data_IF_808593377842
#
_entry.id   IF_808593377842
#
_cell.length_a   1.000
_cell.length_b   1.000
_cell.length_c   1.000
_cell.angle_alpha   90.00
_cell.angle_beta   90.00
_cell.angle_gamma   90.00
#
_symmetry.space_group_name_H-M   'P 1'
#
loop_
_entity.id
_entity.type
_entity.pdbx_description
1 polymer ?
#
# COMPACT_ATOMS: atom_id res chain seq x y z
N UNK A 1 -41.82 -18.34 -34.76
CA UNK A 1 -42.44 -17.65 -33.44
C UNK A 1 -40.31 -17.98 -32.69
N UNK A 2 -39.86 -17.21 -33.00
CA UNK A 2 -38.20 -16.98 -31.85
C UNK A 2 -39.04 -16.04 -30.50
N UNK A 3 -39.68 -16.72 -29.19
CA UNK A 3 -39.76 -16.03 -28.45
C UNK A 3 -38.57 -16.37 -27.41
N UNK A 4 -37.71 -15.09 -27.36
CA UNK A 4 -36.78 -15.10 -26.16
C UNK A 4 -36.75 -14.20 -25.25
N UNK A 5 -37.53 -15.30 -24.36
CA UNK A 5 -37.73 -14.15 -23.25
C UNK A 5 -36.08 -14.28 -22.25
N UNK A 6 -35.34 -13.47 -22.66
CA UNK A 6 -34.32 -13.33 -21.75
C UNK A 6 -35.14 -12.58 -20.12
N UNK A 7 -35.24 -13.63 -19.51
CA UNK A 7 -35.41 -12.97 -18.15
C UNK A 7 -34.23 -12.38 -16.99
N UNK A 8 -34.64 -11.39 -17.11
CA UNK A 8 -33.88 -10.84 -15.84
C UNK A 8 -32.56 -9.95 -16.74
N UNK A 9 -31.74 -8.78 -16.01
CA UNK A 9 -30.53 -8.01 -17.01
C UNK A 9 -29.73 -8.88 -16.41
N UNK A 10 -28.57 -9.10 -16.76
CA UNK A 10 -27.15 -10.08 -16.79
C UNK A 10 -26.38 -9.07 -15.87
N UNK A 11 -26.75 -8.23 -15.54
CA UNK A 11 -25.55 -7.44 -14.29
C UNK A 11 -24.82 -7.97 -13.47
N UNK A 12 -25.50 -9.11 -12.80
CA UNK A 12 -25.02 -10.09 -11.68
C UNK A 12 -23.50 -10.20 -12.07
N UNK A 13 -22.91 -10.71 -12.84
CA UNK A 13 -21.70 -11.35 -12.84
C UNK A 13 -21.37 -12.50 -12.90
N UNK A 14 -22.30 -13.19 -13.04
CA UNK A 14 -22.35 -14.54 -13.51
C UNK A 14 -22.09 -14.92 -14.60
N UNK A 15 -21.08 -15.60 -14.96
CA UNK A 15 -20.55 -16.42 -16.56
C UNK A 15 -21.68 -17.16 -17.24
N UNK A 16 -21.16 -16.72 -18.19
CA UNK A 16 -22.63 -17.46 -19.30
C UNK A 16 -22.39 -18.89 -19.17
N UNK A 17 -23.06 -20.10 -19.54
CA UNK A 17 -23.05 -21.38 -19.39
C UNK A 17 -22.65 -21.49 -20.88
N UNK A 18 -23.52 -20.66 -21.44
CA UNK A 18 -22.88 -20.99 -23.32
C UNK A 18 -21.33 -19.81 -23.77
N UNK A 19 -21.00 -21.19 -24.13
CA UNK A 19 -19.20 -19.70 -24.53
C UNK A 19 -19.65 -19.18 -26.29
N UNK A 20 -18.21 -18.31 -25.88
CA UNK A 20 -18.61 -17.48 -27.52
C UNK A 20 -17.67 -18.79 -28.58
N UNK A 21 -18.72 -19.01 -29.54
CA UNK A 21 -17.57 -20.02 -29.97
C UNK A 21 -16.46 -19.31 -31.63
N UNK A 22 -17.22 -18.32 -32.12
CA UNK A 22 -16.84 -18.06 -32.97
C UNK A 22 -15.87 -16.62 -32.69
N UNK A 23 -14.22 -16.62 -33.45
CA UNK A 23 -13.42 -15.42 -33.67
C UNK A 23 -14.03 -14.19 -34.00
N UNK A 24 -13.52 -13.22 -33.54
CA UNK A 24 -13.70 -11.91 -34.45
C UNK A 24 -13.29 -11.90 -35.96
N UNK A 25 -11.93 -13.17 -36.00
CA UNK A 25 -11.87 -13.08 -37.94
C UNK A 25 -12.93 -13.65 -38.53
N UNK A 26 -13.72 -14.68 -37.89
CA UNK A 26 -14.84 -15.39 -38.51
C UNK A 26 -15.70 -14.30 -38.54
N UNK A 27 -16.39 -13.21 -37.66
CA UNK A 27 -17.75 -13.18 -37.22
C UNK A 27 -17.91 -13.42 -36.46
N UNK A 28 -18.93 -12.64 -35.29
CA UNK A 28 -20.11 -13.37 -34.40
C UNK A 28 -21.25 -13.37 -34.92
N UNK A 29 -22.01 -14.44 -34.61
CA UNK A 29 -23.67 -14.78 -34.78
C UNK A 29 -24.25 -13.58 -34.28
N UNK A 30 -25.76 -13.57 -34.72
CA UNK A 30 -26.25 -12.00 -34.04
C UNK A 30 -26.04 -12.21 -32.20
N UNK A 31 -26.64 -13.67 -31.84
CA UNK A 31 -26.71 -14.27 -30.39
C UNK A 31 -25.77 -13.53 -29.74
N UNK A 32 -24.41 -14.16 -29.99
CA UNK A 32 -23.05 -14.14 -29.20
C UNK A 32 -22.48 -12.48 -29.45
N UNK A 33 -23.19 -11.71 -30.55
CA UNK A 33 -22.74 -10.30 -30.60
C UNK A 33 -23.34 -9.36 -29.62
N UNK A 34 -24.85 -10.03 -29.38
CA UNK A 34 -25.50 -9.24 -28.20
C UNK A 34 -24.85 -9.62 -26.81
N UNK A 35 -24.88 -11.11 -26.86
CA UNK A 35 -23.67 -11.40 -25.47
C UNK A 35 -22.64 -10.61 -25.33
N UNK A 36 -21.78 -10.43 -26.12
CA UNK A 36 -20.32 -9.78 -25.88
C UNK A 36 -21.09 -8.11 -25.70
N UNK A 37 -21.71 -8.13 -26.30
CA UNK A 37 -22.18 -5.86 -25.90
C UNK A 37 -22.63 -5.62 -24.99
N UNK A 38 -23.51 -6.86 -23.99
CA UNK A 38 -23.43 -6.54 -22.56
C UNK A 38 -22.43 -6.53 -21.50
N UNK A 39 -21.33 -6.90 -21.79
CA UNK A 39 -20.10 -7.99 -21.15
C UNK A 39 -19.59 -6.04 -21.66
N UNK A 40 -19.10 -5.75 -22.60
CA UNK A 40 -18.76 -4.12 -23.10
C UNK A 40 -19.35 -3.22 -22.53
N UNK A 41 -20.67 -3.10 -22.28
CA UNK A 41 -21.05 -1.71 -21.87
C UNK A 41 -21.35 -2.10 -20.43
N UNK A 42 -21.41 -3.07 -19.62
CA UNK A 42 -21.02 -2.91 -18.24
C UNK A 42 -19.55 -2.63 -17.96
N UNK A 43 -18.47 -3.13 -18.71
CA UNK A 43 -17.03 -2.51 -18.94
C UNK A 43 -17.07 -1.20 -18.72
N UNK A 44 -17.27 -0.72 -20.28
CA UNK A 44 -17.16 1.33 -19.86
C UNK A 44 -17.88 1.81 -18.73
N UNK A 45 -19.20 1.13 -18.33
CA UNK A 45 -20.13 2.33 -17.12
C UNK A 45 -19.51 1.67 -15.68
N UNK A 46 -18.35 0.12 -15.73
CA UNK A 46 -17.39 0.28 -14.94
C UNK A 46 -16.30 0.83 -14.32
N UNK A 47 -15.61 1.15 -15.28
CA UNK A 47 -14.57 2.61 -15.84
C UNK A 47 -14.98 3.77 -15.26
N UNK A 48 -16.11 4.19 -15.97
CA UNK A 48 -16.84 5.67 -15.45
C UNK A 48 -16.91 5.53 -13.86
N UNK A 49 -17.40 4.86 -13.44
CA UNK A 49 -17.94 4.34 -12.10
C UNK A 49 -16.67 4.97 -10.98
N UNK A 50 -15.62 3.22 -11.52
CA UNK A 50 -14.31 3.62 -10.39
C UNK A 50 -13.67 4.40 -10.76
N UNK A 51 -13.28 5.79 -12.00
CA UNK A 51 -12.60 6.70 -12.12
C UNK A 51 -13.45 7.76 -11.20
N UNK A 52 -14.86 7.63 -10.87
CA UNK A 52 -15.67 8.80 -10.36
C UNK A 52 -15.15 8.44 -9.05
N UNK A 53 -15.02 7.32 -8.36
CA UNK A 53 -15.14 6.94 -6.91
C UNK A 53 -13.44 7.19 -6.49
N UNK A 54 -12.68 7.08 -7.91
CA UNK A 54 -11.35 7.23 -7.72
C UNK A 54 -10.89 8.55 -6.75
N UNK A 55 -11.33 9.46 -7.92
CA UNK A 55 -11.23 10.50 -7.59
C UNK A 55 -11.74 11.62 -6.17
N UNK A 56 -13.31 11.06 -5.93
CA UNK A 56 -13.73 11.31 -4.85
C UNK A 56 -12.79 10.86 -3.58
N UNK A 57 -12.46 9.62 -3.38
CA UNK A 57 -11.64 9.17 -2.07
C UNK A 57 -10.04 9.49 -2.03
N UNK A 58 -9.69 10.39 -3.44
CA UNK A 58 -8.71 11.25 -3.13
C UNK A 58 -8.69 11.96 -2.43
N UNK A 59 -10.00 13.19 -3.06
CA UNK A 59 -10.15 14.59 -2.66
C UNK A 59 -10.18 13.69 -0.71
N UNK A 60 -11.15 13.06 -0.78
CA UNK A 60 -11.48 12.86 1.06
C UNK A 60 -10.30 12.47 1.59
N UNK A 61 -9.16 11.95 1.36
CA UNK A 61 -7.86 11.28 2.07
C UNK A 61 -7.35 12.67 2.47
N UNK A 62 -7.02 13.33 1.13
CA UNK A 62 -6.26 14.66 1.27
C UNK A 62 -6.99 15.65 1.91
N UNK A 63 -7.94 15.79 2.24
CA UNK A 63 -9.08 16.46 2.92
C UNK A 63 -8.85 16.07 4.75
N UNK A 64 -8.51 15.24 5.30
CA UNK A 64 -8.38 14.41 6.54
C UNK A 64 -6.86 14.48 6.66
N UNK A 65 -6.20 14.68 6.12
CA UNK A 65 -4.78 14.37 6.23
C UNK A 65 -4.18 15.81 5.86
N UNK A 66 -5.28 16.62 5.72
CA UNK A 66 -4.70 18.09 5.44
C UNK A 66 -3.31 18.96 6.79
N UNK A 67 -3.78 18.13 7.81
CA UNK A 67 -2.87 18.96 8.95
C UNK A 67 -1.71 17.92 9.57
N UNK A 68 -1.64 16.54 8.52
CA UNK A 68 -0.05 16.25 8.92
C UNK A 68 0.88 16.62 8.24
N UNK A 69 1.50 17.77 8.94
CA UNK A 69 3.02 18.30 8.27
C UNK A 69 3.90 17.79 9.76
N UNK A 70 5.19 17.99 9.47
CA UNK A 70 5.97 17.97 10.06
C UNK A 70 6.72 19.08 10.84
N UNK A 71 6.68 19.13 11.85
CA UNK A 71 6.57 20.17 12.81
C UNK A 71 7.78 20.18 13.72
N UNK A 72 8.10 19.30 14.41
CA UNK A 72 9.41 19.07 14.83
C UNK A 72 10.46 17.44 14.88
N UNK A 73 11.62 17.34 15.44
CA UNK A 73 12.42 16.45 15.00
C UNK A 73 12.78 15.48 15.54
N UNK A 74 11.73 15.32 16.92
CA UNK A 74 11.76 14.29 17.82
C UNK A 74 10.53 14.35 19.11
N UNK A 75 9.47 13.80 19.13
CA UNK A 75 8.95 14.16 20.15
C UNK A 75 8.84 12.75 21.57
N UNK A 76 9.89 12.49 21.39
CA UNK A 76 10.78 11.52 22.46
C UNK A 76 9.66 10.18 22.66
N UNK A 77 8.71 10.08 21.66
CA UNK A 77 7.92 8.55 22.13
C UNK A 77 8.88 7.22 22.64
N UNK A 78 8.71 6.83 23.73
CA UNK A 78 9.42 5.50 23.71
C UNK A 78 8.65 4.31 22.98
N UNK A 79 7.07 5.03 22.82
CA UNK A 79 6.30 4.15 22.05
C UNK A 79 6.73 3.27 20.28
N UNK A 80 6.15 2.30 19.61
CA UNK A 80 6.33 1.92 18.46
C UNK A 80 5.83 0.68 18.07
N UNK A 81 6.01 0.75 17.13
CA UNK A 81 5.45 -0.53 16.20
C UNK A 81 6.27 -1.52 15.93
N UNK A 82 6.11 -2.39 16.53
CA UNK A 82 7.20 -4.14 16.24
C UNK A 82 6.33 -4.74 14.61
N UNK A 83 7.58 -4.28 13.81
CA UNK A 83 7.46 -4.80 12.11
C UNK A 83 8.00 -6.38 12.36
N UNK A 84 7.30 -7.11 11.72
CA UNK A 84 7.89 -8.79 11.70
C UNK A 84 7.95 -9.01 9.85
N UNK A 85 8.94 -9.86 9.59
CA UNK A 85 8.81 -10.51 8.27
C UNK A 85 7.68 -10.68 7.78
N UNK A 86 7.38 -10.90 6.36
CA UNK A 86 5.67 -11.28 6.01
C UNK A 86 6.20 -12.62 5.34
N UNK A 87 5.69 -13.67 6.19
CA UNK A 87 5.39 -15.31 6.24
C UNK A 87 4.11 -15.68 5.24
N UNK A 88 4.43 -16.35 4.49
CA UNK A 88 3.03 -16.90 3.75
C UNK A 88 3.23 -18.30 3.40
N UNK A 89 2.58 -19.11 3.75
CA UNK A 89 2.87 -20.56 3.33
C UNK A 89 4.06 -21.11 3.69
N UNK A 90 4.61 -20.58 4.89
CA UNK A 90 6.05 -21.08 5.33
C UNK A 90 7.10 -20.66 4.79
N UNK A 91 6.98 -19.54 3.76
CA UNK A 91 8.13 -18.91 2.88
C UNK A 91 7.87 -17.74 3.60
N UNK A 92 9.28 -16.97 3.47
CA UNK A 92 9.75 -15.53 3.94
C UNK A 92 9.33 -14.87 2.58
N UNK A 93 8.13 -14.06 2.58
CA UNK A 93 7.58 -13.24 1.31
C UNK A 93 8.75 -12.27 1.29
N UNK A 94 8.41 -11.35 2.25
CA UNK A 94 9.14 -10.39 2.58
C UNK A 94 10.40 -10.02 3.73
N UNK A 95 11.41 -9.71 4.04
CA UNK A 95 11.98 -10.04 5.00
C UNK A 95 11.82 -8.31 5.64
N UNK A 96 12.17 -8.56 6.98
CA UNK A 96 12.06 -7.67 8.12
C UNK A 96 12.69 -6.46 7.57
N UNK A 97 14.14 -6.15 7.16
CA UNK A 97 14.70 -5.25 6.76
C UNK A 97 14.25 -4.17 5.71
N UNK A 98 13.64 -5.38 4.54
CA UNK A 98 13.54 -4.15 3.50
C UNK A 98 11.94 -3.43 3.24
N UNK A 99 11.51 -4.25 5.04
CA UNK A 99 10.25 -3.10 4.85
C UNK A 99 10.48 -1.90 5.86
N UNK A 100 11.78 -2.02 6.92
CA UNK A 100 12.15 -1.35 7.50
C UNK A 100 12.99 0.28 7.64
N UNK A 101 13.49 0.00 6.09
CA UNK A 101 14.55 0.60 5.78
C UNK A 101 13.72 2.35 5.68
N UNK A 102 14.48 3.14 6.51
CA UNK A 102 14.54 4.62 6.06
C UNK A 102 13.20 4.41 7.27
N UNK A 103 13.03 3.93 8.13
CA UNK A 103 12.77 4.16 9.60
C UNK A 103 13.60 4.17 10.98
N UNK A 104 13.02 4.42 11.97
CA UNK A 104 13.97 4.94 12.80
C UNK A 104 13.57 4.01 13.86
N UNK A 105 14.53 3.29 14.90
CA UNK A 105 14.27 2.21 15.41
C UNK A 105 13.78 3.31 17.01
N UNK A 106 13.30 2.13 18.05
CA UNK A 106 12.91 2.61 19.22
C UNK A 106 14.13 1.91 20.42
N UNK A 107 14.26 0.93 20.27
CA UNK A 107 15.23 -0.42 20.81
C UNK A 107 16.22 -0.48 20.07
N UNK A 108 17.18 -0.65 20.38
CA UNK A 108 18.52 -1.16 20.20
C UNK A 108 18.46 -2.75 18.93
N UNK A 109 18.81 -3.19 18.30
CA UNK A 109 18.95 -4.20 17.46
C UNK A 109 20.05 -4.73 18.01
N UNK A 110 20.03 -6.26 18.53
CA UNK A 110 21.17 -7.04 18.82
C UNK A 110 21.15 -8.06 17.98
N UNK A 111 22.76 -8.20 17.67
CA UNK A 111 22.69 -9.25 16.30
C UNK A 111 23.27 -10.84 17.48
N UNK A 112 21.78 -11.66 17.40
CA UNK A 112 22.07 -12.56 18.39
C UNK A 112 23.26 -13.54 18.27
N UNK A 113 24.15 -13.64 16.95
CA UNK A 113 25.32 -14.27 16.87
C UNK A 113 26.42 -14.00 17.45
N UNK A 114 26.49 -12.44 17.06
CA UNK A 114 27.84 -11.63 17.52
C UNK A 114 28.05 -11.12 18.85
N UNK A 115 26.49 -11.01 19.39
CA UNK A 115 25.97 -10.03 20.59
C UNK A 115 26.60 -8.32 20.35
N UNK A 116 26.30 -8.24 19.18
CA UNK A 116 26.85 -6.94 18.95
C UNK A 116 25.76 -5.91 18.60
N UNK A 117 25.92 -4.74 18.95
CA UNK A 117 24.63 -3.65 18.54
C UNK A 117 24.88 -3.76 17.53
N UNK A 118 23.82 -3.71 16.25
CA UNK A 118 23.77 -3.18 14.77
C UNK A 118 23.15 -2.08 14.35
N UNK A 119 22.31 -1.74 15.38
CA UNK A 119 22.05 -0.04 15.87
C UNK A 119 21.15 0.02 16.81
N UNK A 120 21.55 1.32 16.64
CA UNK A 120 21.03 1.88 18.38
C UNK A 120 20.04 2.16 18.89
N UNK A 121 19.06 3.15 19.68
CA UNK A 121 17.89 3.57 19.89
C UNK A 121 17.77 4.92 19.38
N UNK A 122 17.13 5.41 18.15
CA UNK A 122 16.46 6.61 17.86
C UNK A 122 17.58 6.84 16.66
N UNK A 123 18.36 5.70 15.97
CA UNK A 123 18.51 5.53 14.76
C UNK A 123 17.99 5.42 13.33
N UNK A 124 18.56 6.13 12.20
CA UNK A 124 17.73 5.41 11.36
C UNK A 124 18.20 4.09 9.96
N UNK A 125 17.51 3.87 10.13
CA UNK A 125 17.49 2.24 9.10
C UNK A 125 17.98 2.50 7.71
N UNK A 126 19.16 2.61 7.19
CA UNK A 126 19.99 2.27 6.26
C UNK A 126 20.29 1.19 5.44
N UNK A 127 19.82 1.05 4.17
CA UNK A 127 19.81 -0.01 3.71
C UNK A 127 21.02 -1.22 3.65
N UNK A 128 21.98 -0.43 4.09
CA UNK A 128 23.42 -1.32 4.48
C UNK A 128 23.10 -2.05 6.11
N UNK A 129 22.63 -1.29 7.13
CA UNK A 129 21.79 -1.08 8.51
C UNK A 129 20.89 -2.74 8.31
N UNK A 130 19.77 -2.37 7.62
CA UNK A 130 18.61 -3.54 7.06
C UNK A 130 18.96 -4.44 6.21
N UNK A 131 20.53 -5.12 5.82
CA UNK A 131 20.98 -5.92 5.07
C UNK A 131 21.96 -6.58 6.44
N UNK A 132 22.53 -6.13 7.23
CA UNK A 132 23.11 -6.33 8.73
C UNK A 132 21.43 -7.46 9.39
N UNK A 133 20.47 -6.50 9.55
CA UNK A 133 19.32 -7.14 10.30
C UNK A 133 19.49 -8.35 9.52
N UNK A 134 18.70 -8.50 8.01
CA UNK A 134 18.56 -9.78 7.26
C UNK A 134 19.88 -10.48 7.37
N UNK A 135 20.74 -10.31 7.81
CA UNK A 135 21.98 -11.62 7.54
C UNK A 135 22.25 -11.70 8.91
N UNK A 136 21.52 -11.34 10.45
CA UNK A 136 21.63 -11.72 11.28
C UNK A 136 20.41 -12.38 11.31
N UNK A 137 19.26 -12.73 10.67
CA UNK A 137 18.27 -13.51 10.92
C UNK A 137 17.50 -12.95 11.72
N UNK A 138 17.08 -11.65 11.77
CA UNK A 138 16.12 -11.05 12.63
C UNK A 138 14.83 -11.09 12.08
N UNK A 139 13.65 -11.74 12.89
CA UNK A 139 12.48 -12.10 12.58
C UNK A 139 11.72 -10.40 12.44
N UNK A 140 11.46 -9.41 13.93
CA UNK A 140 10.78 -8.84 14.41
C UNK A 140 11.87 -7.42 15.05
N UNK A 141 11.51 -6.16 14.94
CA UNK A 141 12.02 -4.74 15.05
C UNK A 141 11.08 -3.70 15.38
N UNK A 142 11.54 -3.46 16.58
CA UNK A 142 10.38 -2.06 16.83
C UNK A 142 11.17 -0.71 16.25
N UNK A 143 10.14 -0.38 15.93
CA UNK A 143 10.10 1.16 15.11
C UNK A 143 9.43 2.08 14.98
N UNK A 144 9.85 3.05 15.16
CA UNK A 144 8.90 4.05 15.06
C UNK A 144 7.65 4.44 14.29
N UNK A 145 6.33 5.23 14.74
CA UNK A 145 5.51 5.31 13.86
C UNK A 145 5.01 6.45 14.01
N UNK A 146 4.56 6.69 12.89
CA UNK A 146 3.05 7.86 12.68
C UNK A 146 2.14 7.99 13.67
N UNK A 147 2.05 6.78 13.41
CA UNK A 147 0.66 6.25 15.03
C UNK A 147 1.22 6.52 16.59
N UNK A 148 2.08 5.88 16.86
CA UNK A 148 2.63 6.41 18.04
C UNK A 148 3.33 7.56 18.36
N UNK A 149 3.20 8.55 17.91
CA UNK A 149 3.59 10.19 17.64
C UNK A 149 3.12 10.53 18.42
N UNK A 150 3.70 11.33 19.65
CA UNK A 150 3.02 12.11 20.97
C UNK A 150 2.75 13.52 20.27
N UNK A 151 3.05 13.86 19.12
CA UNK A 151 3.43 15.45 18.76
C UNK A 151 1.79 15.89 18.72
N UNK A 152 1.46 16.85 19.89
CA UNK A 152 0.45 17.36 19.28
C UNK A 152 -0.61 18.20 18.21
N UNK A 153 0.60 18.81 17.37
CA UNK A 153 -0.35 19.13 16.32
C UNK A 153 0.64 18.73 14.93
N UNK A 154 0.55 17.55 14.23
CA UNK A 154 1.59 17.14 13.29
C UNK A 154 2.42 16.01 13.72
N UNK A 155 3.25 15.49 13.11
CA UNK A 155 4.50 14.79 13.24
C UNK A 155 5.54 14.69 13.77
N UNK A 156 6.40 14.00 14.22
CA UNK A 156 7.74 13.99 14.24
C UNK A 156 8.54 13.77 13.00
N UNK A 157 9.88 14.29 12.98
CA UNK A 157 10.87 13.52 11.98
C UNK A 157 11.02 12.32 11.70
N UNK A 158 11.30 11.52 13.03
CA UNK A 158 12.14 10.84 13.44
C UNK A 158 11.16 9.92 13.47
N UNK A 159 9.69 10.00 13.74
CA UNK A 159 8.36 8.84 13.57
C UNK A 159 7.98 8.58 11.94
N UNK A 160 8.08 9.41 11.22
CA UNK A 160 7.48 9.49 10.27
C UNK A 160 9.34 8.71 9.36
N UNK A 161 10.51 9.35 9.96
CA UNK A 161 11.54 8.40 9.21
C UNK A 161 11.56 9.34 7.47
N UNK A 162 12.20 8.22 6.35
CA UNK A 162 12.40 8.88 5.02
C UNK A 162 11.41 9.57 4.20
N UNK A 163 11.65 10.17 3.45
CA UNK A 163 11.19 10.51 2.49
C UNK A 163 11.34 9.65 1.61
N UNK A 164 10.36 8.97 0.41
CA UNK A 164 10.85 8.19 -0.43
C UNK A 164 11.48 8.44 -1.52
N UNK A 165 11.39 9.95 -1.73
CA UNK A 165 11.22 10.66 -3.04
C UNK A 165 12.90 10.82 -2.86
N UNK A 166 13.13 11.52 -1.87
CA UNK A 166 14.75 11.85 -1.61
C UNK A 166 15.89 10.71 -0.83
N UNK A 167 14.99 9.92 -0.26
CA UNK A 167 15.70 9.18 0.88
C UNK A 167 16.46 9.29 1.69
N UNK A 168 16.30 10.37 2.33
CA UNK A 168 16.79 11.12 3.49
C UNK A 168 15.56 11.40 4.58
N UNK A 169 15.83 11.86 5.55
CA UNK A 169 15.00 12.00 6.84
C UNK A 169 14.03 13.18 6.39
N UNK A 170 12.44 13.30 6.36
CA UNK A 170 11.89 14.41 6.06
C UNK A 170 12.41 15.93 6.66
N UNK A 171 12.11 16.72 5.49
CA UNK A 171 12.45 17.95 6.07
C UNK A 171 11.26 18.55 6.96
N UNK A 172 11.96 19.48 7.91
CA UNK A 172 10.93 20.48 9.09
C UNK A 172 9.71 21.22 7.90
N UNK A 173 8.66 21.00 8.19
CA UNK A 173 7.42 21.94 7.30
C UNK A 173 7.08 21.11 6.12
N UNK A 174 7.78 20.12 5.97
CA UNK A 174 6.70 18.89 5.21
C UNK A 174 5.41 18.85 5.20
N UNK A 175 4.60 18.68 3.74
CA UNK A 175 2.87 18.20 4.37
C UNK A 175 3.10 17.01 4.10
N UNK A 176 3.66 15.74 4.65
CA UNK A 176 3.34 14.46 4.48
C UNK A 176 2.30 14.05 4.33
N UNK A 177 1.52 14.92 4.79
CA UNK A 177 -0.46 14.29 4.39
C UNK A 177 -0.87 14.02 3.28
N UNK A 178 -0.48 15.29 2.48
CA UNK A 178 -1.33 15.32 1.27
C UNK A 178 -0.39 14.63 0.21
N UNK A 179 0.79 14.44 0.50
CA UNK A 179 1.76 13.10 -0.16
C UNK A 179 0.92 11.81 -0.13
N UNK A 180 1.13 11.47 0.99
CA UNK A 180 0.71 9.86 1.50
C UNK A 180 -0.82 9.90 0.94
N UNK A 181 -1.91 10.88 1.21
CA UNK A 181 -3.18 10.79 0.50
C UNK A 181 -3.22 10.89 -1.28
N UNK A 182 -2.13 11.25 -1.75
CA UNK A 182 -1.99 11.63 -3.64
C UNK A 182 -1.14 10.13 -3.61
N UNK A 183 -0.17 9.02 -2.54
CA UNK A 183 0.40 8.41 -2.93
C UNK A 183 -0.47 6.68 -3.08
N UNK A 184 -1.78 7.03 -2.88
CA UNK A 184 -2.44 6.39 -2.84
C UNK A 184 -3.17 5.66 -4.47
N UNK A 185 -2.66 6.43 -5.10
CA UNK A 185 -3.15 6.54 -6.65
C UNK A 185 -1.70 5.34 -7.14
N UNK A 186 -0.35 5.75 -6.83
CA UNK A 186 0.76 4.70 -6.73
C UNK A 186 1.55 3.65 -6.14
N UNK A 187 0.84 3.55 -4.98
CA UNK A 187 1.26 2.49 -3.86
C UNK A 187 0.06 1.71 -3.89
N UNK A 188 -0.93 1.19 -4.82
CA UNK A 188 -2.20 0.09 -4.73
C UNK A 188 -1.55 -0.97 -5.82
N UNK A 189 -0.91 -1.09 -6.36
CA UNK A 189 -0.06 -2.86 -6.64
C UNK A 189 0.02 -3.39 -5.63
N UNK A 190 0.03 -3.28 -4.86
CA UNK A 190 0.38 -4.61 -3.37
C UNK A 190 -0.48 -4.71 -2.72
N UNK A 191 -1.16 -5.52 -3.26
CA UNK A 191 -2.70 -6.38 -2.97
C UNK A 191 -3.10 -7.92 -3.44
#
# INVERSE_FOLDING_TARGET
HYFYPISGGRLRGRVSEEPIRSSFKEGLTAPEYFMSTGGGRKGLVNTALKTAYAGYLTRKLVAAAQNLIIIESDCQTIDGLTMRSLVEEGKIVEPVGKRIVGRVTVSPVLDPSKNEVIVGSNEEITKKIAGEIDAAGILEVKIRSPLTCQTKWGLCQRCYGWDLSSHRIVSLGEAVGVIAAQSHQYIFPLH
#
